data_IF_868986430022
#
_entry.id   IF_868986430022
#
_cell.length_a   1.000
_cell.length_b   1.000
_cell.length_c   1.000
_cell.angle_alpha   90.00
_cell.angle_beta   90.00
_cell.angle_gamma   90.00
#
_symmetry.space_group_name_H-M   'P 1'
#
loop_
_entity.id
_entity.type
_entity.pdbx_description
1 polymer ?
#
# COMPACT_ATOMS: atom_id res chain seq x y z
N UNK A 1 10.44 5.26 19.47
CA UNK A 1 11.18 4.85 18.18
C UNK A 1 11.34 3.04 18.52
N UNK A 2 9.74 3.00 18.05
CA UNK A 2 9.21 1.12 18.00
C UNK A 2 8.68 0.77 16.49
N UNK A 3 8.64 2.07 15.64
CA UNK A 3 7.42 1.66 14.56
C UNK A 3 8.71 1.44 13.39
N UNK A 4 9.54 2.25 13.45
CA UNK A 4 10.19 1.54 12.08
C UNK A 4 10.93 0.49 11.79
N UNK A 5 11.24 -0.52 13.20
CA UNK A 5 11.75 -1.77 13.13
C UNK A 5 10.91 -2.91 12.94
N UNK A 6 9.89 -2.73 14.05
CA UNK A 6 8.54 -3.70 13.62
C UNK A 6 7.91 -3.77 12.14
N UNK A 7 8.34 -2.73 11.03
CA UNK A 7 7.72 -2.96 9.98
C UNK A 7 8.66 -3.86 8.80
N UNK A 8 9.79 -3.94 9.10
CA UNK A 8 10.46 -4.71 8.60
C UNK A 8 10.35 -6.06 9.15
N UNK A 9 10.12 -6.70 10.46
CA UNK A 9 10.24 -8.01 11.14
C UNK A 9 8.66 -8.69 10.49
N UNK A 10 7.43 -7.58 10.63
CA UNK A 10 6.17 -8.00 10.00
C UNK A 10 6.40 -8.57 8.19
N UNK A 11 6.88 -8.00 7.83
CA UNK A 11 7.24 -8.02 6.18
C UNK A 11 7.93 -9.19 6.10
N UNK A 12 9.13 -9.98 6.54
CA UNK A 12 9.41 -10.90 6.63
C UNK A 12 8.92 -12.45 6.76
N UNK A 13 7.71 -12.01 7.95
CA UNK A 13 6.96 -13.57 8.57
C UNK A 13 6.01 -13.73 7.31
N UNK A 14 5.45 -13.26 6.39
CA UNK A 14 4.99 -13.07 5.37
C UNK A 14 5.34 -13.67 4.23
N UNK A 15 6.85 -13.63 4.20
CA UNK A 15 7.54 -14.31 2.92
C UNK A 15 8.06 -15.70 3.05
N UNK A 16 7.98 -15.90 4.29
CA UNK A 16 8.56 -17.35 4.94
C UNK A 16 7.57 -18.74 4.89
N UNK A 17 6.10 -18.01 5.24
CA UNK A 17 5.05 -19.10 4.96
C UNK A 17 4.45 -19.61 3.49
N UNK A 18 5.40 -19.44 2.87
CA UNK A 18 5.06 -19.91 1.06
C UNK A 18 5.59 -21.12 0.50
N UNK A 19 5.41 -22.03 1.16
CA UNK A 19 5.64 -23.58 1.40
C UNK A 19 4.29 -24.37 1.69
N UNK A 20 3.35 -24.67 1.04
CA UNK A 20 2.90 -25.75 1.53
C UNK A 20 1.08 -25.21 1.43
N UNK A 21 0.80 -24.07 1.18
CA UNK A 21 -1.17 -24.31 1.16
C UNK A 21 -1.12 -24.56 -0.58
N UNK A 22 -2.16 -25.31 -0.64
CA UNK A 22 -2.75 -25.77 -1.93
C UNK A 22 -3.70 -24.75 -1.83
N UNK A 23 -3.13 -23.37 -2.69
CA UNK A 23 -3.83 -22.27 -3.02
C UNK A 23 -5.14 -22.50 -4.03
N UNK A 24 -6.47 -22.87 -3.60
CA UNK A 24 -7.45 -22.61 -4.52
C UNK A 24 -7.14 -22.11 -5.81
N UNK A 25 -6.70 -22.14 -7.16
CA UNK A 25 -6.42 -21.11 -8.21
C UNK A 25 -7.68 -19.69 -8.26
N UNK A 26 -8.93 -20.19 -7.05
CA UNK A 26 -9.78 -19.11 -7.93
C UNK A 26 -9.27 -17.64 -6.55
N UNK A 27 -8.87 -18.30 -5.76
CA UNK A 27 -8.98 -17.27 -4.53
C UNK A 27 -7.15 -16.03 -4.78
N UNK A 28 -6.88 -16.14 -5.98
CA UNK A 28 -5.35 -15.52 -6.09
C UNK A 28 -5.76 -14.30 -7.06
N UNK A 29 -6.69 -14.50 -7.84
CA UNK A 29 -7.42 -12.99 -8.48
C UNK A 29 -8.05 -12.29 -7.23
N UNK A 30 -8.83 -12.56 -6.31
CA UNK A 30 -9.15 -11.58 -5.09
C UNK A 30 -8.08 -11.58 -4.32
N UNK A 31 -6.82 -11.93 -4.04
CA UNK A 31 -5.76 -11.53 -3.59
C UNK A 31 -4.86 -10.27 -4.29
N UNK A 32 -5.18 -10.48 -5.79
CA UNK A 32 -4.18 -9.50 -6.25
C UNK A 32 -5.35 -8.64 -6.43
N UNK A 33 -6.98 -8.10 -6.36
CA UNK A 33 -7.09 -6.67 -6.86
C UNK A 33 -6.89 -5.57 -6.28
N UNK A 34 -6.56 -4.90 -6.69
CA UNK A 34 -5.99 -3.30 -5.94
C UNK A 34 -7.22 -2.38 -6.51
N UNK A 35 -8.16 -3.10 -6.65
CA UNK A 35 -9.60 -1.95 -6.74
C UNK A 35 -10.96 -2.92 -6.50
N UNK A 36 -11.81 -2.01 -5.93
CA UNK A 36 -12.81 -2.69 -5.84
C UNK A 36 -13.92 -3.57 -7.03
N UNK A 37 -13.64 -2.81 -8.06
CA UNK A 37 -14.02 -3.10 -9.08
C UNK A 37 -12.93 -4.32 -9.95
N UNK A 38 -11.84 -4.70 -10.00
CA UNK A 38 -11.28 -5.67 -9.80
C UNK A 38 -11.30 -7.14 -9.23
N UNK A 39 -12.04 -6.38 -7.80
CA UNK A 39 -12.89 -7.95 -6.97
C UNK A 39 -13.93 -8.25 -7.03
N UNK A 40 -14.73 -7.45 -7.33
CA UNK A 40 -16.13 -7.65 -8.48
C UNK A 40 -16.02 -8.35 -9.44
N UNK A 41 -14.77 -8.13 -10.49
CA UNK A 41 -14.31 -8.73 -11.74
C UNK A 41 -14.21 -10.03 -11.61
N UNK A 42 -13.31 -10.24 -10.10
CA UNK A 42 -12.67 -11.32 -10.01
C UNK A 42 -14.20 -12.51 -9.58
N UNK A 43 -14.78 -12.00 -8.61
CA UNK A 43 -16.21 -12.49 -8.03
C UNK A 43 -17.10 -13.15 -9.40
N UNK A 44 -16.88 -12.50 -10.34
CA UNK A 44 -17.73 -12.40 -11.58
C UNK A 44 -17.38 -13.38 -12.24
N UNK A 45 -15.80 -13.78 -12.53
CA UNK A 45 -15.11 -14.84 -13.03
C UNK A 45 -15.15 -15.80 -12.71
N UNK A 46 -14.97 -15.86 -11.50
CA UNK A 46 -15.10 -17.19 -10.60
C UNK A 46 -16.22 -17.83 -10.45
N UNK A 47 -17.34 -16.92 -10.88
CA UNK A 47 -18.79 -17.68 -11.00
C UNK A 47 -19.27 -18.21 -12.39
N UNK A 48 -18.80 -17.76 -13.35
CA UNK A 48 -18.54 -17.99 -14.68
C UNK A 48 -18.23 -19.48 -15.23
N UNK A 49 -19.05 -20.07 -15.32
CA UNK A 49 -18.85 -21.48 -15.50
C UNK A 49 -19.04 -22.72 -14.31
N UNK A 50 -19.46 -21.99 -13.18
CA UNK A 50 -19.77 -23.16 -11.70
C UNK A 50 -21.10 -23.32 -11.61
N UNK A 51 -21.38 -24.27 -11.65
CA UNK A 51 -22.76 -24.11 -10.94
C UNK A 51 -23.55 -23.60 -9.42
N UNK A 52 -22.96 -23.00 -9.77
CA UNK A 52 -23.41 -22.00 -8.34
C UNK A 52 -24.25 -20.62 -9.12
N UNK A 53 -25.59 -21.51 -9.28
CA UNK A 53 -26.65 -20.77 -10.43
C UNK A 53 -27.06 -19.69 -10.01
N UNK A 54 -26.69 -18.55 -10.69
CA UNK A 54 -27.35 -17.20 -10.57
C UNK A 54 -27.12 -16.31 -9.75
N UNK A 55 -26.33 -15.48 -9.27
CA UNK A 55 -25.88 -14.34 -8.18
C UNK A 55 -27.35 -13.55 -8.79
N UNK A 56 -27.82 -13.54 -7.67
CA UNK A 56 -28.61 -12.58 -7.60
C UNK A 56 -28.35 -11.09 -7.15
N UNK A 57 -28.64 -9.44 -7.65
CA UNK A 57 -28.24 -8.65 -7.21
C UNK A 57 -29.82 -7.96 -7.31
N UNK A 58 -29.84 -7.71 -5.64
CA UNK A 58 -31.15 -6.64 -5.11
C UNK A 58 -31.21 -5.23 -5.45
N UNK A 59 -32.02 -4.95 -6.39
CA UNK A 59 -32.48 -3.93 -6.59
C UNK A 59 -33.37 -2.73 -5.88
N UNK A 60 -33.21 -1.66 -5.41
CA UNK A 60 -34.40 -0.99 -4.68
C UNK A 60 -34.85 -0.27 -5.57
N UNK A 61 -36.52 -0.46 -6.24
CA UNK A 61 -37.03 0.27 -7.00
C UNK A 61 -37.24 2.04 -6.69
N UNK A 62 -36.99 2.37 -5.72
CA UNK A 62 -36.76 3.60 -5.37
C UNK A 62 -35.55 4.56 -5.82
N UNK A 63 -34.99 3.98 -6.16
CA UNK A 63 -33.52 4.16 -6.50
C UNK A 63 -33.82 4.35 -7.93
N UNK A 64 -33.22 5.26 -9.19
CA UNK A 64 -33.02 5.33 -10.75
C UNK A 64 -32.59 4.45 -10.87
N UNK A 65 -32.91 3.41 -11.99
CA UNK A 65 -32.44 2.23 -12.47
C UNK A 65 -30.83 2.13 -12.97
N UNK A 66 -29.66 1.32 -12.49
CA UNK A 66 -28.49 1.49 -13.12
C UNK A 66 -28.68 1.27 -14.64
N UNK A 67 -28.32 2.41 -15.58
CA UNK A 67 -27.61 2.88 -16.49
C UNK A 67 -27.56 1.47 -17.43
N UNK A 68 -26.24 0.55 -16.81
CA UNK A 68 -25.77 -0.47 -17.17
C UNK A 68 -26.40 -1.57 -17.34
N UNK A 69 -26.82 -2.87 -17.76
CA UNK A 69 -27.35 -4.25 -18.66
C UNK A 69 -26.63 -4.97 -16.77
N UNK A 70 -27.30 -5.58 -16.54
CA UNK A 70 -26.42 -6.88 -15.65
C UNK A 70 -25.66 -7.91 -16.28
N UNK A 71 -24.04 -7.89 -15.61
CA UNK A 71 -23.34 -8.78 -15.79
C UNK A 71 -23.94 -9.84 -15.97
N UNK A 72 -23.23 -10.80 -17.22
CA UNK A 72 -23.45 -12.11 -17.52
C UNK A 72 -23.57 -13.09 -16.22
N UNK A 73 -24.76 -13.97 -16.14
CA UNK A 73 -24.58 -14.56 -15.06
C UNK A 73 -25.47 -13.83 -13.89
N UNK A 74 -25.62 -12.78 -13.70
CA UNK A 74 -26.05 -11.99 -12.83
C UNK A 74 -27.71 -11.65 -12.66
N UNK A 75 -28.71 -12.19 -11.86
CA UNK A 75 -29.84 -11.84 -12.02
C UNK A 75 -30.40 -10.38 -10.98
N UNK A 76 -30.88 -9.87 -12.01
CA UNK A 76 -31.44 -8.16 -10.93
C UNK A 76 -33.09 -8.62 -10.57
N UNK A 77 -33.10 -8.00 -9.27
CA UNK A 77 -34.29 -8.75 -8.91
C UNK A 77 -34.46 -7.57 -7.45
N UNK A 78 -35.35 -6.65 -8.35
CA UNK A 78 -36.14 -5.79 -7.97
C UNK A 78 -37.00 -5.79 -6.42
N UNK A 79 -36.95 -5.02 -5.46
CA UNK A 79 -37.61 -4.51 -4.44
C UNK A 79 -37.74 -3.52 -4.03
N UNK A 80 -39.39 -3.03 -3.08
CA UNK A 80 -39.50 -2.03 -2.87
C UNK A 80 -39.63 -1.59 -1.25
N UNK A 81 -39.98 -2.77 -0.71
CA UNK A 81 -39.17 -2.41 1.31
C UNK A 81 -38.00 -3.67 1.70
N UNK A 82 -37.47 -3.17 2.62
CA UNK A 82 -36.63 -4.34 3.03
C UNK A 82 -37.56 -5.91 3.45
N UNK A 83 -38.37 -5.52 4.18
CA UNK A 83 -39.65 -6.65 4.20
C UNK A 83 -39.72 -7.77 2.87
N UNK A 84 -39.75 -7.50 1.70
CA UNK A 84 -40.13 -8.29 0.46
C UNK A 84 -39.24 -8.88 -0.19
N UNK A 85 -37.40 -8.49 0.38
CA UNK A 85 -36.81 -9.46 0.20
C UNK A 85 -36.72 -10.92 0.25
N UNK A 86 -36.92 -11.18 1.26
CA UNK A 86 -37.35 -12.91 1.79
C UNK A 86 -38.60 -13.73 0.49
N UNK A 87 -39.50 -12.53 0.09
CA UNK A 87 -40.56 -13.15 -0.50
C UNK A 87 -40.38 -13.20 -2.07
N UNK A 88 -39.33 -12.20 -2.28
CA UNK A 88 -38.35 -11.77 -3.81
C UNK A 88 -37.69 -12.99 -3.82
N UNK A 89 -37.14 -13.32 -3.16
CA UNK A 89 -35.74 -14.08 -3.34
C UNK A 89 -36.65 -15.67 -3.09
N UNK A 90 -37.78 -16.06 -2.32
CA UNK A 90 -38.36 -17.34 -2.53
C UNK A 90 -39.34 -17.55 -3.33
N UNK A 91 -40.06 -16.34 -4.48
CA UNK A 91 -40.52 -16.83 -5.43
C UNK A 91 -39.89 -16.51 -6.96
N UNK A 92 -38.59 -18.21 -6.86
CA UNK A 92 -37.80 -18.48 -8.28
C UNK A 92 -38.56 -19.03 -8.70
N UNK A 93 -38.74 -19.05 -10.56
CA UNK A 93 -39.84 -19.69 -11.23
C UNK A 93 -39.28 -21.01 -10.65
N UNK A 94 -39.55 -22.21 -10.01
CA UNK A 94 -39.15 -23.55 -9.82
C UNK A 94 -39.75 -24.20 -10.81
N UNK A 95 -38.82 -24.25 -11.71
CA UNK A 95 -38.85 -25.31 -13.30
C UNK A 95 -39.71 -26.51 -12.63
N UNK A 96 -41.16 -26.31 -12.62
CA UNK A 96 -41.92 -27.60 -12.25
C UNK A 96 -41.57 -28.82 -12.97
N UNK A 97 -40.64 -28.92 -13.97
CA UNK A 97 -39.79 -30.22 -14.93
C UNK A 97 -38.68 -30.61 -14.34
N UNK A 98 -38.12 -29.74 -13.09
CA UNK A 98 -36.73 -30.00 -12.51
C UNK A 98 -36.83 -31.74 -12.05
N UNK A 99 -35.94 -32.33 -12.62
CA UNK A 99 -36.03 -34.27 -11.87
C UNK A 99 -35.20 -34.01 -10.93
N UNK A 100 -35.93 -34.74 -9.93
CA UNK A 100 -35.14 -34.55 -8.10
C UNK A 100 -33.51 -34.75 -8.58
N UNK A 101 -33.15 -33.94 -7.92
CA UNK A 101 -31.62 -33.90 -7.36
C UNK A 101 -31.10 -34.98 -6.98
N UNK A 102 -30.80 -35.73 -8.31
CA UNK A 102 -29.70 -37.62 -7.62
C UNK A 102 -28.27 -37.02 -7.19
N UNK A 103 -27.73 -36.75 -6.06
CA UNK A 103 -25.56 -37.25 -6.17
C UNK A 103 -25.48 -37.67 -6.95
N UNK A 104 -24.49 -37.16 -8.27
CA UNK A 104 -23.88 -37.96 -8.48
C UNK A 104 -22.12 -38.46 -7.93
N UNK A 105 -22.68 -39.22 -7.19
CA UNK A 105 -21.18 -40.07 -6.15
C UNK A 105 -21.45 -41.94 -6.77
N UNK A 106 -20.50 -42.25 -7.38
CA UNK A 106 -20.66 -43.32 -8.21
C UNK A 106 -21.35 -43.89 -9.05
N UNK A 107 -20.84 -43.76 -10.59
CA UNK A 107 -20.47 -44.41 -11.46
C UNK A 107 -18.76 -44.15 -12.28
N UNK A 108 -18.44 -45.51 -12.98
CA UNK A 108 -17.08 -45.76 -13.05
C UNK A 108 -16.55 -45.18 -14.43
N UNK A 109 -15.62 -44.48 -14.67
CA UNK A 109 -15.12 -44.26 -16.20
C UNK A 109 -15.08 -45.60 -16.84
N UNK A 110 -15.35 -45.45 -18.47
CA UNK A 110 -14.87 -45.85 -19.47
C UNK A 110 -14.68 -45.13 -20.61
N UNK A 111 -13.29 -45.42 -21.00
CA UNK A 111 -12.73 -44.46 -22.16
C UNK A 111 -13.20 -44.68 -23.40
N UNK A 112 -13.28 -43.29 -23.95
CA UNK A 112 -13.24 -43.64 -25.56
C UNK A 112 -12.84 -42.27 -25.92
N UNK A 113 -11.56 -42.70 -27.28
CA UNK A 113 -10.49 -41.96 -28.00
C UNK A 113 -11.61 -41.65 -29.35
N UNK A 114 -10.41 -40.62 -29.67
CA UNK A 114 -10.65 -39.57 -30.97
C UNK A 114 -11.79 -38.46 -31.23
N UNK A 115 -11.30 -37.42 -31.90
CA UNK A 115 -10.65 -36.90 -33.22
C UNK A 115 -10.94 -35.77 -34.00
N UNK A 116 -10.33 -34.68 -33.71
CA UNK A 116 -9.70 -34.03 -35.03
C UNK A 116 -11.16 -32.89 -35.71
N UNK A 117 -10.22 -31.63 -35.96
CA UNK A 117 -10.45 -30.45 -36.71
C UNK A 117 -11.82 -29.58 -37.05
N UNK A 118 -10.95 -28.33 -36.58
CA UNK A 118 -10.97 -27.28 -36.95
C UNK A 118 -12.36 -26.87 -37.52
N UNK A 119 -12.44 -25.12 -37.23
CA UNK A 119 -12.43 -24.08 -38.79
C UNK A 119 -12.41 -22.40 -38.48
N UNK A 120 -11.66 -22.09 -38.83
CA UNK A 120 -11.70 -20.27 -38.52
C UNK A 120 -13.17 -19.70 -39.33
N UNK A 121 -13.13 -18.24 -38.49
CA UNK A 121 -14.16 -17.17 -38.74
C UNK A 121 -14.06 -15.91 -38.52
N UNK A 122 -13.95 -15.40 -39.40
CA UNK A 122 -13.19 -13.79 -39.59
C UNK A 122 -14.23 -12.57 -39.71
N UNK A 123 -13.54 -11.58 -38.82
CA UNK A 123 -14.62 -9.98 -39.55
C UNK A 123 -14.68 -9.15 -38.45
N UNK A 124 -14.89 -7.89 -38.03
CA UNK A 124 -14.59 -7.05 -38.63
C UNK A 124 -14.35 -5.39 -38.01
N UNK A 125 -13.50 -4.88 -38.57
CA UNK A 125 -13.68 -3.05 -38.13
C UNK A 125 -14.40 -2.59 -37.80
N UNK A 126 -14.14 -1.75 -36.37
CA UNK A 126 -14.30 0.13 -37.14
C UNK A 126 -15.08 0.57 -35.64
N UNK A 127 -13.93 0.98 -34.78
CA UNK A 127 -13.57 3.35 -35.14
C UNK A 127 -14.83 3.58 -34.17
N UNK A 128 -14.28 4.49 -33.63
CA UNK A 128 -14.37 5.75 -33.39
C UNK A 128 -14.42 6.44 -32.06
N UNK A 129 -13.76 7.55 -31.91
CA UNK A 129 -13.33 8.25 -30.96
C UNK A 129 -14.65 9.13 -30.09
N UNK A 130 -14.74 9.65 -28.89
CA UNK A 130 -15.40 10.44 -28.70
C UNK A 130 -14.86 11.25 -27.16
N UNK A 131 -13.94 12.10 -27.19
CA UNK A 131 -13.84 12.94 -26.13
C UNK A 131 -15.24 13.81 -25.62
N UNK A 132 -16.11 13.69 -24.72
CA UNK A 132 -16.49 15.00 -24.04
C UNK A 132 -15.52 15.13 -22.49
N UNK A 133 -15.42 16.49 -22.03
CA UNK A 133 -15.42 17.22 -20.25
C UNK A 133 -16.94 17.17 -20.46
N UNK A 134 -16.68 16.64 -18.79
CA UNK A 134 -17.51 17.20 -18.08
C UNK A 134 -17.03 18.15 -16.63
N UNK A 135 -17.16 19.39 -16.53
CA UNK A 135 -16.79 20.59 -15.66
C UNK A 135 -16.87 20.37 -14.20
N UNK A 136 -16.21 21.14 -13.71
CA UNK A 136 -17.15 21.03 -12.00
C UNK A 136 -18.23 21.50 -11.30
N UNK A 137 -18.45 21.07 -10.40
CA UNK A 137 -19.23 21.76 -9.49
C UNK A 137 -19.47 21.36 -8.36
N UNK A 138 -18.37 22.11 -7.12
CA UNK A 138 -17.94 22.27 -6.10
C UNK A 138 -19.46 22.75 -5.35
N UNK A 139 -20.48 21.83 -4.08
CA UNK A 139 -21.09 22.25 -3.62
C UNK A 139 -20.85 21.63 -2.14
N UNK A 140 -20.89 22.42 -1.01
CA UNK A 140 -20.57 22.20 -0.06
C UNK A 140 -21.52 22.46 0.38
N UNK A 141 -22.24 21.20 1.44
CA UNK A 141 -23.47 21.32 2.09
C UNK A 141 -23.06 20.21 3.57
N UNK A 142 -22.32 20.92 4.90
CA UNK A 142 -22.16 20.64 5.89
C UNK A 142 -23.97 20.42 6.63
N UNK A 143 -24.11 19.59 6.88
CA UNK A 143 -25.04 18.69 7.90
C UNK A 143 -24.93 17.84 8.85
N UNK A 144 -24.04 17.96 9.90
CA UNK A 144 -23.93 16.71 10.77
C UNK A 144 -24.88 16.24 11.78
N UNK A 145 -25.84 15.46 11.06
CA UNK A 145 -26.92 14.90 12.06
C UNK A 145 -26.23 13.91 12.82
N UNK A 146 -26.15 14.03 14.09
CA UNK A 146 -25.38 13.40 15.22
C UNK A 146 -26.85 12.11 15.29
N UNK A 147 -26.15 10.74 14.51
CA UNK A 147 -27.19 9.75 14.42
C UNK A 147 -27.10 8.48 15.54
N UNK A 148 -27.01 9.46 16.78
CA UNK A 148 -26.45 8.64 18.12
C UNK A 148 -27.88 8.48 18.95
N UNK A 149 -29.44 9.01 18.21
CA UNK A 149 -30.24 9.05 18.91
C UNK A 149 -31.81 8.47 18.27
N UNK A 150 -31.83 7.60 17.57
CA UNK A 150 -32.63 7.29 16.68
C UNK A 150 -32.66 5.57 17.36
N UNK A 151 -32.20 4.64 18.39
CA UNK A 151 -32.20 3.63 18.48
C UNK A 151 -33.43 3.61 19.60
N UNK A 152 -33.90 4.47 20.16
CA UNK A 152 -34.55 4.00 21.55
C UNK A 152 -36.08 4.57 21.68
N UNK A 153 -36.95 4.92 20.05
CA UNK A 153 -38.43 5.04 20.02
C UNK A 153 -39.08 4.10 19.30
N UNK A 154 -38.61 2.98 19.05
CA UNK A 154 -39.12 1.68 18.59
C UNK A 154 -39.25 0.73 19.73
N UNK A 155 -41.18 1.31 20.43
CA UNK A 155 -41.45 0.23 21.19
C UNK A 155 -41.83 -1.42 20.33
N UNK A 156 -41.18 -2.46 20.37
CA UNK A 156 -41.13 -3.18 19.72
C UNK A 156 -42.31 -4.05 20.17
N UNK A 157 -43.65 -4.14 19.48
CA UNK A 157 -44.42 -4.79 19.14
C UNK A 157 -44.35 -6.22 18.26
N UNK A 158 -43.36 -6.80 17.90
CA UNK A 158 -43.01 -8.06 17.12
C UNK A 158 -42.47 -9.04 17.87
N UNK A 159 -43.27 -10.27 17.23
CA UNK A 159 -43.01 -11.47 18.06
C UNK A 159 -41.27 -12.11 17.87
N UNK A 160 -40.78 -12.63 19.43
CA UNK A 160 -39.41 -12.92 19.25
C UNK A 160 -39.05 -13.57 18.03
N UNK A 161 -38.38 -12.89 17.11
CA UNK A 161 -37.55 -13.08 15.85
C UNK A 161 -36.46 -13.89 16.98
N UNK A 162 -36.31 -15.38 16.41
CA UNK A 162 -34.86 -16.00 17.18
C UNK A 162 -33.57 -15.14 16.85
N UNK A 163 -33.30 -14.51 18.03
CA UNK A 163 -32.08 -13.88 18.20
C UNK A 163 -30.78 -14.99 17.38
N UNK A 164 -30.38 -15.01 16.28
CA UNK A 164 -29.46 -15.48 15.87
C UNK A 164 -28.07 -15.15 16.86
N UNK A 165 -27.52 -16.34 17.26
CA UNK A 165 -26.48 -16.06 18.53
C UNK A 165 -25.33 -15.54 17.80
N UNK A 166 -24.85 -14.81 17.63
CA UNK A 166 -23.61 -14.22 17.21
C UNK A 166 -22.79 -14.72 17.87
N UNK A 167 -21.93 -15.64 17.44
CA UNK A 167 -20.68 -16.76 17.59
C UNK A 167 -19.89 -16.05 18.15
N UNK A 168 -19.00 -16.23 19.25
CA UNK A 168 -17.73 -15.93 19.98
C UNK A 168 -16.64 -15.49 18.70
N UNK A 169 -16.52 -16.68 17.19
CA UNK A 169 -15.77 -16.93 16.50
C UNK A 169 -16.16 -15.26 15.72
N UNK A 170 -17.51 -15.22 15.41
CA UNK A 170 -17.98 -14.24 14.72
C UNK A 170 -17.49 -12.92 15.26
N UNK A 171 -17.28 -12.25 16.08
CA UNK A 171 -17.02 -11.35 17.07
C UNK A 171 -15.41 -11.23 16.82
N UNK A 172 -15.17 -12.20 16.84
CA UNK A 172 -13.41 -12.23 16.90
C UNK A 172 -12.60 -11.53 15.26
N UNK A 173 -13.42 -12.53 14.38
CA UNK A 173 -13.27 -12.21 13.00
C UNK A 173 -13.54 -10.51 12.97
N UNK A 174 -14.89 -9.95 13.11
CA UNK A 174 -15.41 -8.90 12.91
C UNK A 174 -14.66 -7.69 13.58
N UNK A 175 -14.08 -7.93 15.02
CA UNK A 175 -12.91 -7.18 15.46
C UNK A 175 -11.38 -7.22 14.94
N UNK A 176 -11.17 -8.34 14.41
CA UNK A 176 -9.50 -8.37 13.37
C UNK A 176 -10.04 -7.65 12.19
N UNK A 177 -11.46 -7.78 11.75
CA UNK A 177 -11.55 -6.94 10.29
C UNK A 177 -11.66 -5.49 10.45
N UNK A 178 -12.05 -4.97 11.88
CA UNK A 178 -12.60 -2.98 12.05
C UNK A 178 -11.22 -2.90 12.52
N UNK A 179 -10.04 -3.74 12.91
CA UNK A 179 -8.89 -3.49 13.46
C UNK A 179 -8.11 -2.74 12.48
N UNK A 180 -7.93 -4.07 11.11
CA UNK A 180 -7.56 -3.76 9.83
C UNK A 180 -8.06 -2.74 9.21
N UNK A 181 -8.74 -2.45 9.16
CA UNK A 181 -9.84 -1.08 8.19
C UNK A 181 -9.30 0.02 8.76
N UNK A 182 -9.90 -0.15 10.11
CA UNK A 182 -9.37 1.33 10.90
C UNK A 182 -7.56 1.71 10.92
N UNK A 183 -6.84 0.71 11.19
CA UNK A 183 -5.25 1.04 10.53
C UNK A 183 -5.54 1.22 9.36
N UNK A 184 -5.45 0.93 8.56
CA UNK A 184 -5.56 1.10 6.64
C UNK A 184 -6.56 2.66 6.09
N UNK A 185 -7.56 2.82 7.01
CA UNK A 185 -8.08 4.90 6.88
C UNK A 185 -6.97 5.20 7.86
N UNK A 186 -6.10 5.22 8.55
CA UNK A 186 -4.98 5.89 9.50
C UNK A 186 -3.92 6.13 8.57
N UNK A 187 -3.64 4.89 8.24
CA UNK A 187 -2.59 4.78 6.61
C UNK A 187 -2.89 5.47 5.78
N UNK A 188 -4.10 5.48 5.34
CA UNK A 188 -4.49 6.20 4.14
C UNK A 188 -4.79 7.68 4.62
N UNK A 189 -4.98 8.37 5.54
CA UNK A 189 -4.91 9.48 5.79
C UNK A 189 -3.30 10.17 5.84
N UNK A 190 -2.57 9.60 6.54
CA UNK A 190 -0.97 9.58 7.07
C UNK A 190 -0.60 9.83 5.40
N UNK A 191 -0.55 8.92 4.60
CA UNK A 191 -0.20 8.59 3.09
C UNK A 191 -1.00 9.92 2.24
N UNK A 192 -1.68 10.50 2.31
CA UNK A 192 -2.56 11.80 2.25
C UNK A 192 -1.64 13.09 2.02
N UNK A 193 -0.99 12.86 3.60
CA UNK A 193 -0.93 14.27 4.54
C UNK A 193 0.63 13.75 4.34
N UNK A 194 1.48 12.81 3.56
CA UNK A 194 3.19 12.79 3.78
C UNK A 194 3.54 14.06 2.73
N UNK A 195 4.38 14.85 3.34
CA UNK A 195 5.46 15.73 2.72
C UNK A 195 6.03 14.89 1.47
N UNK A 196 6.49 16.03 0.43
CA UNK A 196 6.51 15.43 -0.27
C UNK A 196 8.20 14.90 -0.64
N UNK A 197 9.18 15.47 0.56
CA UNK A 197 10.19 14.61 0.61
C UNK A 197 10.15 13.75 1.26
N UNK A 198 8.89 12.59 2.03
CA UNK A 198 9.05 11.95 2.46
C UNK A 198 8.27 10.65 1.06
N UNK A 199 7.67 10.93 0.26
CA UNK A 199 6.92 10.65 -0.72
C UNK A 199 8.33 10.46 -1.53
N UNK A 200 9.38 10.86 -1.72
CA UNK A 200 10.80 10.78 -2.61
C UNK A 200 11.37 9.65 -1.96
N UNK A 201 11.45 9.70 -0.40
CA UNK A 201 11.97 8.59 0.36
C UNK A 201 11.60 7.23 0.34
N UNK A 202 9.64 7.27 0.23
CA UNK A 202 9.42 6.13 0.49
C UNK A 202 9.94 5.34 -1.35
N UNK A 203 9.77 6.24 -2.09
CA UNK A 203 10.05 5.99 -3.94
C UNK A 203 11.10 5.26 -3.72
N UNK A 204 12.45 6.07 -3.16
CA UNK A 204 13.50 5.61 -3.55
C UNK A 204 13.89 4.40 -2.36
N UNK A 205 13.20 4.16 -1.09
CA UNK A 205 13.19 2.82 -0.28
C UNK A 205 12.58 1.37 -1.85
N UNK A 206 11.55 1.33 -2.03
CA UNK A 206 11.00 0.76 -3.13
C UNK A 206 12.28 0.39 -4.23
N UNK A 207 12.91 1.38 -4.77
CA UNK A 207 13.93 0.95 -5.63
C UNK A 207 15.20 0.34 -4.96
N UNK A 208 15.51 0.77 -3.57
CA UNK A 208 16.70 0.80 -2.69
C UNK A 208 16.25 -1.15 -2.64
N UNK A 209 15.42 -1.64 -2.33
CA UNK A 209 14.61 -2.68 -2.17
C UNK A 209 14.62 -3.75 -3.09
N UNK A 210 14.27 -2.94 -4.61
CA UNK A 210 14.16 -3.81 -5.57
C UNK A 210 15.35 -4.13 -5.95
N UNK A 211 16.40 -3.67 -5.78
CA UNK A 211 17.65 -3.59 -6.09
C UNK A 211 18.39 -4.52 -5.26
N UNK A 212 18.02 -4.66 -4.03
CA UNK A 212 18.73 -5.44 -3.00
C UNK A 212 18.14 -7.34 -3.40
N UNK A 213 16.70 -7.19 -3.45
CA UNK A 213 16.57 -8.50 -3.85
C UNK A 213 16.85 -9.13 -5.13
N UNK A 214 17.40 -8.36 -5.94
CA UNK A 214 17.69 -8.91 -7.42
C UNK A 214 19.19 -9.35 -7.24
N UNK A 215 19.52 -10.84 -7.17
CA UNK A 215 20.90 -11.33 -6.66
C UNK A 215 21.75 -11.18 -7.78
N UNK A 216 21.34 -10.96 -8.80
CA UNK A 216 22.12 -10.49 -10.47
C UNK A 216 22.94 -9.23 -10.32
N UNK A 217 22.13 -8.21 -9.40
CA UNK A 217 22.56 -6.66 -9.63
C UNK A 217 23.20 -6.66 -8.19
N UNK A 218 22.96 -7.12 -7.33
CA UNK A 218 23.61 -7.06 -5.82
C UNK A 218 23.95 -8.03 -4.95
N UNK A 219 24.98 -8.58 -4.73
CA UNK A 219 25.83 -9.55 -4.17
C UNK A 219 26.08 -9.07 -2.11
N UNK A 220 25.02 -9.42 -1.93
CA UNK A 220 25.11 -9.38 -0.11
C UNK A 220 26.29 -10.58 0.43
N UNK A 221 26.99 -10.75 0.22
CA UNK A 221 27.98 -11.23 1.03
C UNK A 221 27.03 -11.68 2.49
N UNK A 222 27.43 -12.51 3.46
CA UNK A 222 26.69 -13.09 5.01
C UNK A 222 27.50 -11.51 5.60
N UNK A 223 26.75 -10.74 5.46
CA UNK A 223 27.44 -9.48 6.63
C UNK A 223 25.97 -8.60 6.26
N UNK A 224 25.34 -8.25 7.02
CA UNK A 224 23.69 -7.45 6.91
C UNK A 224 23.86 -6.34 7.38
N UNK A 225 25.40 -5.64 7.82
CA UNK A 225 25.51 -4.08 8.17
C UNK A 225 25.32 -3.35 6.90
N UNK A 226 26.15 -3.28 5.87
CA UNK A 226 26.19 -2.56 4.91
C UNK A 226 24.64 -2.17 4.05
N UNK A 227 24.17 -3.38 4.26
CA UNK A 227 22.68 -3.78 3.81
C UNK A 227 21.51 -3.04 4.86
N UNK A 228 21.58 -3.10 6.14
CA UNK A 228 20.68 -1.87 6.65
C UNK A 228 21.58 -0.67 6.45
N UNK A 229 22.23 -0.11 6.22
CA UNK A 229 22.63 0.95 5.81
C UNK A 229 21.88 1.46 4.15
N UNK A 230 22.01 0.65 3.59
CA UNK A 230 21.86 0.73 2.44
C UNK A 230 20.00 1.08 2.31
N UNK A 231 19.10 0.15 2.79
CA UNK A 231 17.75 0.01 2.95
C UNK A 231 17.15 0.77 4.02
N UNK A 232 17.93 1.11 5.20
CA UNK A 232 17.26 1.94 6.22
C UNK A 232 17.80 3.89 5.70
N UNK A 233 19.20 3.99 5.62
CA UNK A 233 19.83 5.47 5.50
C UNK A 233 19.85 6.08 3.91
N UNK A 234 19.82 5.62 2.53
CA UNK A 234 20.51 5.32 1.60
C UNK A 234 19.24 6.13 1.10
N UNK A 235 18.42 5.52 1.29
CA UNK A 235 16.83 6.39 0.91
C UNK A 235 16.73 7.76 1.02
N UNK A 236 16.99 8.24 2.55
CA UNK A 236 16.89 9.20 3.27
C UNK A 236 18.09 10.44 2.42
N UNK A 237 19.16 10.24 2.06
CA UNK A 237 20.43 10.72 1.43
C UNK A 237 19.81 10.83 0.08
N UNK A 238 19.36 10.24 -0.68
CA UNK A 238 18.49 10.36 -1.90
C UNK A 238 17.63 11.77 -1.93
N UNK A 239 16.55 11.37 -0.77
CA UNK A 239 15.54 12.07 -0.71
C UNK A 239 16.14 13.37 -0.38
N UNK A 240 16.88 13.60 0.63
CA UNK A 240 17.72 14.69 0.70
C UNK A 240 18.19 15.56 -0.25
N UNK A 241 18.88 15.17 -1.52
CA UNK A 241 19.38 15.19 -2.85
C UNK A 241 18.63 16.02 -3.56
N UNK A 242 17.60 14.95 -4.00
CA UNK A 242 16.15 15.45 -4.49
C UNK A 242 15.59 16.81 -4.45
N UNK A 243 15.11 16.63 -3.01
CA UNK A 243 14.98 18.23 -2.06
C UNK A 243 15.60 19.49 -2.32
N UNK A 244 17.22 19.24 -2.26
CA UNK A 244 18.17 20.73 -2.17
C UNK A 244 17.89 20.65 -4.09
N UNK A 245 18.48 19.85 -5.08
CA UNK A 245 17.82 20.06 -6.36
C UNK A 245 16.59 20.58 -6.83
N UNK A 246 15.56 20.54 -6.51
CA UNK A 246 14.59 21.19 -6.70
C UNK A 246 14.35 22.39 -5.91
N UNK A 247 15.14 22.64 -4.41
CA UNK A 247 15.16 23.93 -4.09
C UNK A 247 15.85 24.99 -5.16
N UNK A 248 17.37 24.58 -5.73
CA UNK A 248 17.76 24.82 -6.49
C UNK A 248 17.49 25.57 -8.13
N UNK A 249 16.52 24.25 -8.67
CA UNK A 249 15.86 25.05 -9.61
C UNK A 249 14.67 26.09 -8.94
N UNK A 250 13.46 26.22 -8.45
CA UNK A 250 13.19 26.87 -8.17
C UNK A 250 13.57 28.09 -7.85
N UNK A 251 14.62 28.33 -7.17
CA UNK A 251 15.53 29.39 -7.14
C UNK A 251 16.15 29.71 -8.19
N UNK A 252 16.69 29.37 -9.02
CA UNK A 252 17.21 29.51 -10.80
C UNK A 252 16.38 30.40 -11.47
N UNK A 253 14.78 29.38 -11.45
CA UNK A 253 13.67 29.73 -12.25
C UNK A 253 13.32 31.40 -11.33
N UNK A 254 13.23 31.82 -10.24
CA UNK A 254 12.84 32.64 -9.48
C UNK A 254 13.99 33.96 -9.94
N UNK A 255 15.04 33.48 -9.76
CA UNK A 255 16.52 34.35 -10.35
C UNK A 255 16.11 35.06 -12.02
N UNK A 256 15.85 34.23 -12.41
CA UNK A 256 15.94 34.65 -13.71
C UNK A 256 14.69 35.02 -13.88
N UNK A 257 13.39 35.23 -13.45
CA UNK A 257 12.00 35.86 -13.29
C UNK A 257 12.48 37.40 -12.92
N UNK A 258 13.14 37.71 -12.02
CA UNK A 258 14.08 38.66 -11.31
C UNK A 258 14.66 39.53 -12.55
N UNK A 259 15.54 38.50 -13.22
CA UNK A 259 16.33 39.22 -14.36
C UNK A 259 15.48 40.35 -15.53
N UNK A 260 14.18 39.43 -15.35
CA UNK A 260 13.25 39.84 -16.78
C UNK A 260 12.15 41.28 -15.82
N UNK A 261 12.62 41.62 -15.24
CA UNK A 261 11.58 42.58 -14.21
C UNK A 261 13.05 43.76 -14.60
N UNK A 262 11.92 45.25 -14.42
CA UNK A 262 12.14 46.40 -15.07
C UNK A 262 12.27 47.37 -13.25
N UNK A 263 12.58 46.45 -12.23
CA UNK A 263 13.25 46.49 -10.62
C UNK A 263 14.40 47.66 -10.78
N UNK A 264 14.95 48.41 -10.42
CA UNK A 264 16.28 48.83 -9.93
C UNK A 264 16.88 47.82 -8.91
N UNK A 265 17.11 46.52 -9.54
CA UNK A 265 18.10 45.98 -8.65
C UNK A 265 19.50 46.20 -8.99
N UNK A 266 20.68 45.52 -7.43
CA UNK A 266 21.49 45.20 -7.51
C UNK A 266 22.31 43.82 -8.39
N UNK A 267 22.61 44.18 -9.39
CA UNK A 267 22.98 42.84 -10.13
C UNK A 267 23.96 42.12 -9.79
N UNK A 268 25.52 43.01 -9.00
CA UNK A 268 25.97 42.14 -8.54
C UNK A 268 26.01 41.07 -7.27
N UNK A 269 24.45 41.50 -6.73
CA UNK A 269 24.00 40.97 -5.52
C UNK A 269 22.96 39.49 -6.25
N UNK A 270 22.58 39.20 -7.57
CA UNK A 270 21.44 38.87 -8.07
C UNK A 270 22.86 38.15 -9.07
N UNK A 271 23.68 38.61 -9.24
CA UNK A 271 24.90 37.74 -10.14
C UNK A 271 25.67 36.43 -9.28
N UNK A 272 25.87 36.96 -7.67
CA UNK A 272 26.28 36.15 -6.67
C UNK A 272 25.37 35.25 -6.90
N UNK A 273 23.99 35.49 -6.16
CA UNK A 273 23.42 34.31 -6.11
C UNK A 273 22.90 33.36 -7.29
N UNK A 274 22.84 34.15 -8.21
CA UNK A 274 22.58 33.00 -9.19
C UNK A 274 24.19 31.69 -9.23
N UNK A 275 25.20 32.88 -9.41
CA UNK A 275 26.65 31.89 -9.38
C UNK A 275 26.25 30.66 -8.33
N UNK A 276 25.99 30.91 -6.89
CA UNK A 276 25.92 29.96 -5.82
C UNK A 276 24.85 28.93 -6.21
N UNK A 277 23.55 29.63 -6.78
CA UNK A 277 22.61 28.50 -7.09
C UNK A 277 23.26 27.64 -8.28
N UNK A 278 23.63 27.54 -9.15
CA UNK A 278 24.37 27.43 -10.20
C UNK A 278 25.47 25.83 -9.79
N UNK A 279 26.21 26.45 -8.23
CA UNK A 279 27.36 25.75 -7.58
C UNK A 279 26.32 25.18 -6.81
N UNK A 280 25.34 24.99 -6.43
CA UNK A 280 24.69 23.66 -6.00
C UNK A 280 24.11 23.26 -6.45
N UNK A 281 23.73 23.62 -8.12
CA UNK A 281 22.85 22.74 -9.12
C UNK A 281 24.13 21.79 -9.38
N UNK A 282 25.15 21.92 -9.91
CA UNK A 282 26.40 21.22 -10.51
C UNK A 282 27.02 20.33 -9.58
N UNK A 283 26.66 20.36 -8.16
CA UNK A 283 27.36 19.59 -7.21
C UNK A 283 26.30 18.58 -6.55
N UNK A 284 24.63 18.85 -7.15
CA UNK A 284 23.63 18.05 -7.36
C UNK A 284 23.86 16.81 -8.33
N UNK A 285 24.09 17.13 -9.29
CA UNK A 285 24.62 16.69 -11.28
C UNK A 285 25.99 15.77 -10.48
N UNK A 286 27.20 16.06 -9.42
CA UNK A 286 28.24 15.40 -9.27
C UNK A 286 27.76 14.33 -8.52
N UNK A 287 27.43 14.58 -7.66
CA UNK A 287 27.00 13.89 -6.41
C UNK A 287 25.41 12.85 -6.86
N UNK A 288 24.84 12.95 -7.87
CA UNK A 288 23.63 11.92 -8.53
C UNK A 288 24.05 10.62 -8.87
N UNK A 289 24.82 10.44 -9.52
CA UNK A 289 25.38 8.71 -10.32
C UNK A 289 25.98 8.50 -9.33
N UNK A 290 26.85 9.11 -8.18
CA UNK A 290 27.37 8.32 -7.15
C UNK A 290 26.71 7.77 -6.29
N UNK A 291 25.64 8.36 -5.55
CA UNK A 291 24.50 7.93 -4.82
C UNK A 291 23.50 6.91 -5.45
N UNK A 292 23.32 7.20 -6.82
CA UNK A 292 22.66 6.18 -7.30
C UNK A 292 22.47 4.76 -6.73
N UNK A 293 21.15 4.16 -6.62
CA UNK A 293 21.16 2.97 -5.57
C UNK A 293 22.00 2.08 -6.51
N UNK A 294 22.29 1.71 -7.83
CA UNK A 294 22.97 1.03 -8.96
C UNK A 294 24.57 1.46 -8.85
N UNK A 295 24.87 2.52 -8.10
CA UNK A 295 26.17 2.72 -8.27
C UNK A 295 27.26 1.86 -7.41
N UNK A 296 28.21 2.06 -8.02
CA UNK A 296 29.56 1.22 -7.87
C UNK A 296 29.93 1.14 -5.96
N UNK A 297 29.87 2.18 -6.01
CA UNK A 297 29.63 1.96 -4.08
C UNK A 297 28.88 1.50 -2.98
N UNK A 298 27.34 1.29 -3.31
CA UNK A 298 26.91 0.27 -3.18
C UNK A 298 26.55 -1.79 -3.38
N UNK A 299 27.49 -1.39 -4.92
CA UNK A 299 27.79 -2.63 -5.37
C UNK A 299 29.10 -3.50 -4.64
N UNK A 300 30.50 -2.38 -4.48
CA UNK A 300 31.14 -2.90 -3.52
C UNK A 300 31.40 -2.53 -2.32
N UNK A 301 29.95 -2.09 -2.33
CA UNK A 301 29.50 -2.05 -0.46
C UNK A 301 30.86 -1.09 0.06
N UNK A 302 31.09 -0.04 -0.21
CA UNK A 302 32.38 0.88 0.03
C UNK A 302 31.80 1.71 1.07
N UNK A 303 32.14 1.38 2.27
CA UNK A 303 31.49 1.99 3.52
C UNK A 303 32.03 3.50 3.57
N UNK A 304 33.23 3.68 3.53
CA UNK A 304 34.28 4.83 3.66
C UNK A 304 33.85 5.71 2.51
N UNK A 305 33.80 5.32 1.11
CA UNK A 305 33.15 5.92 0.19
C UNK A 305 31.29 6.62 0.41
N UNK A 306 31.14 5.75 0.99
CA UNK A 306 29.63 5.96 1.57
C UNK A 306 29.67 7.39 2.75
N UNK A 307 30.92 7.29 3.57
CA UNK A 307 30.53 8.17 4.47
C UNK A 307 31.27 9.61 3.58
N UNK A 308 31.85 9.21 3.06
CA UNK A 308 32.87 10.64 1.91
C UNK A 308 31.47 10.95 1.46
N UNK A 309 30.23 10.43 0.48
CA UNK A 309 29.44 10.85 -0.12
C UNK A 309 28.75 11.93 1.13
N UNK A 310 28.33 11.32 2.46
CA UNK A 310 27.30 11.80 3.05
C UNK A 310 28.04 13.18 3.27
N UNK A 311 29.78 13.08 3.58
CA UNK A 311 29.96 14.66 3.71
C UNK A 311 29.98 16.22 2.74
N UNK A 312 30.03 15.51 1.74
CA UNK A 312 29.66 16.15 0.33
C UNK A 312 28.29 16.34 0.07
N UNK A 313 27.28 15.94 0.78
CA UNK A 313 26.18 15.96 0.79
C UNK A 313 25.82 17.35 1.59
N UNK A 314 26.21 16.77 2.83
CA UNK A 314 26.22 17.53 3.86
C UNK A 314 26.71 19.44 3.66
N UNK A 315 28.06 19.17 3.20
CA UNK A 315 28.63 20.29 2.21
C UNK A 315 27.55 21.43 1.65
N UNK A 316 26.87 20.60 0.73
CA UNK A 316 25.95 20.91 -0.64
C UNK A 316 24.65 21.63 0.24
N UNK A 317 24.07 21.18 1.42
CA UNK A 317 22.67 20.97 2.26
C UNK A 317 23.00 22.64 3.01
N UNK A 318 24.32 22.38 3.46
CA UNK A 318 24.73 23.51 4.33
C UNK A 318 24.89 24.98 3.37
N UNK A 319 24.61 24.95 2.12
CA UNK A 319 24.69 26.14 0.92
C UNK A 319 23.35 25.98 0.66
N UNK A 320 22.78 25.66 1.05
CA UNK A 320 20.63 26.10 1.14
C UNK A 320 20.36 26.63 2.19
N UNK A 321 19.77 27.89 2.33
CA UNK A 321 19.32 28.92 2.98
C UNK A 321 18.60 28.06 4.06
N UNK A 322 18.40 28.45 5.48
CA UNK A 322 18.19 27.05 6.42
C UNK A 322 16.60 26.96 6.70
N UNK A 323 15.99 28.46 6.23
CA UNK A 323 14.32 28.52 6.04
C UNK A 323 13.72 27.64 4.88
N UNK A 324 14.94 26.64 4.35
CA UNK A 324 14.41 25.88 2.89
C UNK A 324 14.16 24.26 3.61
N UNK A 325 12.93 24.19 3.52
CA UNK A 325 12.36 22.69 3.99
C UNK A 325 12.94 21.75 5.33
N UNK A 326 12.46 22.02 6.37
CA UNK A 326 13.14 21.24 7.41
C UNK A 326 13.28 20.04 7.77
N UNK A 327 12.44 19.31 6.44
CA UNK A 327 12.87 18.18 6.14
C UNK A 327 13.77 17.33 5.81
N UNK A 328 14.75 18.54 4.60
CA UNK A 328 15.89 18.05 3.80
C UNK A 328 16.68 17.86 5.10
N UNK A 329 16.86 18.92 5.74
CA UNK A 329 17.88 18.82 6.89
C UNK A 329 17.49 17.62 8.19
N UNK A 330 16.48 16.94 8.18
CA UNK A 330 15.54 16.22 9.07
C UNK A 330 16.42 14.48 8.45
N UNK A 331 15.96 14.46 7.27
CA UNK A 331 16.18 13.18 6.00
C UNK A 331 18.50 13.05 6.52
N UNK A 332 19.01 14.45 6.09
CA UNK A 332 20.15 14.76 6.00
C UNK A 332 20.70 13.73 7.80
N UNK A 333 20.31 14.26 8.57
CA UNK A 333 20.54 14.07 9.61
C UNK A 333 20.13 12.64 10.27
N UNK A 334 18.79 12.06 9.79
CA UNK A 334 19.44 10.44 10.03
C UNK A 334 20.36 9.82 8.88
N UNK A 335 20.80 10.39 7.72
CA UNK A 335 21.70 9.60 7.20
C UNK A 335 23.64 9.70 7.96
N UNK A 336 23.85 11.31 9.08
CA UNK A 336 25.07 11.51 9.55
C UNK A 336 24.74 10.47 10.73
N UNK A 337 23.43 10.63 11.75
CA UNK A 337 23.49 9.69 13.06
C UNK A 337 23.78 8.07 12.47
N UNK A 338 23.52 7.84 11.30
CA UNK A 338 23.47 6.37 11.27
C UNK A 338 24.88 5.94 10.39
N UNK A 339 25.33 7.06 9.63
CA UNK A 339 26.72 6.30 8.45
C UNK A 339 27.58 6.85 9.10
N UNK A 340 27.69 8.04 9.50
CA UNK A 340 28.94 8.80 10.17
C UNK A 340 29.40 8.68 11.79
N UNK A 341 27.93 7.98 12.25
CA UNK A 341 28.34 8.06 14.33
C UNK A 341 28.83 6.60 14.14
N UNK A 342 29.98 6.31 14.88
CA UNK A 342 30.31 5.07 14.99
C UNK A 342 29.43 4.18 15.61
N UNK A 343 29.25 2.86 15.90
CA UNK A 343 28.58 2.18 17.13
C UNK A 343 28.95 2.05 18.26
N UNK A 344 28.36 3.35 19.03
CA UNK A 344 28.90 3.11 20.56
C UNK A 344 29.10 1.22 20.97
N UNK A 345 30.53 1.14 21.31
CA UNK A 345 30.85 -0.19 22.08
C UNK A 345 29.06 -0.46 22.80
N UNK A 346 28.40 -1.57 23.02
CA UNK A 346 27.64 -1.89 23.94
C UNK A 346 28.33 -2.27 25.62
N UNK A 347 27.94 -1.47 25.94
CA UNK A 347 28.61 -1.61 27.13
C UNK A 347 27.74 -2.72 28.00
N UNK A 348 28.43 -3.71 28.09
CA UNK A 348 28.13 -5.36 28.49
C UNK A 348 27.04 -5.03 29.79
N UNK A 349 25.52 -4.98 29.41
CA UNK A 349 25.05 -4.92 31.11
C UNK A 349 25.55 -5.71 32.01
N UNK A 350 25.84 -5.39 33.22
CA UNK A 350 26.39 -5.92 34.54
C UNK A 350 25.26 -7.55 34.56
N UNK A 351 25.80 -8.69 33.98
CA UNK A 351 25.11 -9.70 34.06
C UNK A 351 24.18 -9.78 35.71
N UNK A 352 22.94 -10.10 35.70
CA UNK A 352 22.51 -10.36 36.55
C UNK A 352 22.70 -11.02 37.53
N UNK A 353 22.87 -11.06 39.16
CA UNK A 353 23.58 -11.87 39.88
C UNK A 353 22.55 -12.73 39.81
N UNK A 354 23.24 -14.14 40.24
CA UNK A 354 22.06 -15.07 40.24
C UNK A 354 22.00 -15.61 41.88
N UNK A 355 20.37 -14.92 42.39
CA UNK A 355 19.64 -15.13 42.98
C UNK A 355 20.45 -16.76 43.78
N UNK A 356 21.23 -17.41 44.66
CA UNK A 356 21.08 -18.72 45.07
C UNK A 356 20.15 -19.11 46.65
N UNK A 357 19.54 -18.10 46.70
CA UNK A 357 18.91 -18.07 47.98
C UNK A 357 17.45 -18.82 48.33
N UNK A 358 17.24 -19.41 47.29
CA UNK A 358 15.70 -20.03 47.20
C UNK A 358 15.62 -21.33 47.36
N UNK A 359 16.61 -22.14 47.41
CA UNK A 359 16.87 -23.74 47.71
C UNK A 359 16.81 -24.09 48.74
N UNK A 360 17.20 -23.75 49.94
CA UNK A 360 17.21 -24.07 51.71
C UNK A 360 16.26 -24.32 52.06
N UNK A 361 14.83 -24.19 51.88
CA UNK A 361 13.58 -24.17 52.88
C UNK A 361 12.83 -25.21 53.38
N UNK A 362 13.95 -26.48 53.20
CA UNK A 362 13.08 -27.92 53.48
C UNK A 362 13.82 -28.54 53.91
N UNK A 363 13.61 -28.68 55.05
CA UNK A 363 14.22 -29.54 55.96
C UNK A 363 13.95 -29.25 57.84
N UNK A 364 13.43 -30.27 58.39
CA UNK A 364 13.17 -29.98 59.82
C UNK A 364 11.94 -29.62 60.02
N UNK A 365 10.99 -30.11 59.94
CA UNK A 365 9.83 -30.68 61.17
C UNK A 365 9.71 -31.85 61.74
N UNK A 366 10.07 -32.49 62.69
CA UNK A 366 10.00 -33.20 63.85
C UNK A 366 8.87 -33.24 64.36
#
# INVERSE_FOLDING_TARGET
MPGFIARLDGMMILSQTRSNVVSHFRIGRFATARSWGGMLGAVQTSCSKSHLDEMVQLCSTEKPKPHKSPPEGIRRVPFKNLEDVPLVLSTGPLNAQAKAYVPNSLKPQANVDGGDNSTEGQGGEAAAELQQQIEQTEADVTDLVDSRNIVDSLASTAAPLAVEHISQEQKDVALCLLKKYRQRARNQKLEKNKAPTQKNCDSYFETCLELALDRKKMQWPRGFYYRKLYLGLVPHLLACMKGVESYAFSAKAKAKKRYRGNEKQDYDRMHKTTNEIVAIIKGCRKLDPRLDPSSDIHKKQDIEGLKQLVREVEQLVNRVPSGTSFDIHSHLQFAIKGILTEPKPIKAKPKPQLNVEDDFAYELSF
#
